data_IF_814712816077
#
_entry.id   IF_814712816077
#
_cell.length_a   1.000
_cell.length_b   1.000
_cell.length_c   1.000
_cell.angle_alpha   90.00
_cell.angle_beta   90.00
_cell.angle_gamma   90.00
#
_symmetry.space_group_name_H-M   'P 1'
#
loop_
_entity.id
_entity.type
_entity.pdbx_description
1 polymer ?
#
# COMPACT_ATOMS: atom_id res chain seq x y z
N UNK A 1 12.39 17.56 39.99
CA UNK A 1 12.54 17.97 38.44
C UNK A 1 12.10 17.12 38.10
N UNK A 2 11.01 17.58 36.37
CA UNK A 2 10.42 16.77 35.54
C UNK A 2 11.09 16.50 33.95
N UNK A 3 11.80 16.43 33.42
CA UNK A 3 12.06 15.79 32.06
C UNK A 3 11.16 15.60 30.96
N UNK A 4 10.05 16.38 30.11
CA UNK A 4 9.97 15.96 28.83
C UNK A 4 10.48 15.73 27.95
N UNK A 5 10.17 14.73 27.16
CA UNK A 5 10.87 14.36 25.97
C UNK A 5 9.64 14.08 24.71
N UNK A 6 9.84 15.16 23.57
CA UNK A 6 8.52 14.81 22.48
C UNK A 6 9.11 13.85 21.35
N UNK A 7 8.41 13.13 20.89
CA UNK A 7 9.15 12.65 20.02
C UNK A 7 8.77 13.28 18.42
N UNK A 8 9.08 13.11 17.08
CA UNK A 8 8.92 13.06 16.01
C UNK A 8 8.71 12.62 15.26
N UNK A 9 7.52 12.76 14.00
CA UNK A 9 7.39 11.68 12.74
C UNK A 9 8.61 11.53 11.93
N UNK A 10 8.81 10.05 12.16
CA UNK A 10 10.02 9.39 10.83
C UNK A 10 9.07 9.14 9.66
N UNK A 11 9.36 9.15 8.65
CA UNK A 11 8.40 9.05 7.53
C UNK A 11 8.99 7.44 7.21
N UNK A 12 8.08 6.66 7.12
CA UNK A 12 7.68 5.36 6.64
C UNK A 12 8.55 4.74 5.13
N UNK A 13 9.47 4.16 5.26
CA UNK A 13 9.99 3.15 3.81
C UNK A 13 8.82 2.30 3.32
N UNK A 14 8.05 2.72 2.25
CA UNK A 14 7.70 1.50 1.62
C UNK A 14 8.51 1.06 0.15
N UNK A 15 8.48 -0.63 0.31
CA UNK A 15 9.28 -0.76 -1.07
C UNK A 15 8.41 -2.28 -0.98
N UNK A 16 8.84 -3.17 -2.02
CA UNK A 16 8.12 -4.50 -2.36
C UNK A 16 7.60 -4.49 -3.87
N UNK A 17 6.65 -4.92 -4.27
CA UNK A 17 6.29 -5.32 -5.47
C UNK A 17 5.06 -4.14 -5.44
N UNK A 18 5.60 -3.00 -6.74
CA UNK A 18 5.04 -2.10 -7.05
C UNK A 18 4.90 -1.64 -8.47
N UNK A 19 4.84 -2.86 -9.35
CA UNK A 19 4.23 -2.74 -10.27
C UNK A 19 3.76 -3.79 -10.54
N UNK A 20 2.64 -3.87 -11.30
CA UNK A 20 1.95 -4.78 -12.00
C UNK A 20 1.39 -4.58 -13.45
N UNK A 21 0.81 -5.74 -14.21
CA UNK A 21 0.50 -5.64 -15.46
C UNK A 21 -0.46 -6.75 -15.66
N UNK A 22 -1.66 -6.21 -16.64
CA UNK A 22 -2.61 -7.22 -17.16
C UNK A 22 -2.51 -7.36 -18.78
N UNK A 23 -2.98 -8.31 -19.37
CA UNK A 23 -3.17 -8.09 -20.87
C UNK A 23 -4.52 -8.61 -21.23
N UNK A 24 -4.76 -7.90 -22.26
CA UNK A 24 -6.33 -8.26 -23.07
C UNK A 24 -6.84 -10.01 -23.03
N UNK A 25 -7.68 -10.24 -22.59
CA UNK A 25 -8.04 -11.75 -22.77
C UNK A 25 -7.11 -12.76 -22.19
N UNK A 26 -6.62 -12.51 -21.41
CA UNK A 26 -5.87 -13.10 -20.19
C UNK A 26 -6.64 -14.16 -19.44
N UNK A 27 -7.55 -13.04 -18.91
CA UNK A 27 -8.74 -13.64 -18.14
C UNK A 27 -9.74 -13.22 -18.31
N UNK A 28 -11.26 -13.87 -18.23
CA UNK A 28 -12.62 -13.76 -18.19
C UNK A 28 -13.44 -13.76 -17.27
N UNK A 29 -14.25 -12.78 -16.78
CA UNK A 29 -14.31 -11.56 -17.50
C UNK A 29 -13.50 -10.46 -16.64
N UNK A 30 -12.92 -11.09 -16.00
CA UNK A 30 -11.58 -9.64 -14.97
C UNK A 30 -10.47 -10.31 -15.33
N UNK A 31 -9.67 -8.92 -15.51
CA UNK A 31 -8.22 -9.07 -15.19
C UNK A 31 -7.70 -8.61 -14.08
N UNK A 32 -6.99 -9.56 -13.38
CA UNK A 32 -6.63 -9.30 -12.13
C UNK A 32 -5.40 -9.15 -12.04
N UNK A 33 -4.18 -8.14 -11.20
CA UNK A 33 -2.94 -8.94 -10.73
C UNK A 33 -2.79 -8.56 -9.75
N UNK A 34 -1.86 -8.69 -8.78
CA UNK A 34 -1.50 -9.08 -7.37
C UNK A 34 -0.20 -9.31 -6.71
N UNK A 35 0.23 -8.37 -5.98
CA UNK A 35 1.20 -8.64 -5.25
C UNK A 35 1.51 -8.26 -3.78
N UNK A 36 2.74 -7.30 -3.01
CA UNK A 36 2.89 -7.22 -2.12
C UNK A 36 3.93 -6.23 -1.52
N UNK A 37 3.18 -5.04 -1.42
CA UNK A 37 4.26 -4.23 -0.71
C UNK A 37 4.77 -4.23 0.85
N UNK A 38 5.54 -4.29 0.72
CA UNK A 38 6.46 -4.21 2.42
C UNK A 38 6.69 -2.65 2.95
N UNK A 39 6.69 -2.52 4.23
CA UNK A 39 6.35 -1.18 5.28
C UNK A 39 7.32 -1.48 6.01
N UNK A 40 8.22 -0.44 6.24
CA UNK A 40 9.18 -0.35 7.64
C UNK A 40 9.32 1.03 8.18
N UNK A 41 8.64 1.39 9.34
CA UNK A 41 7.92 2.61 10.18
C UNK A 41 9.50 2.31 11.32
N UNK A 42 9.46 3.43 12.08
CA UNK A 42 10.70 3.51 13.18
C UNK A 42 10.01 3.76 13.94
N UNK A 43 8.71 4.38 14.12
CA UNK A 43 7.19 5.03 15.01
C UNK A 43 6.42 3.56 15.14
N UNK A 44 6.82 3.42 16.50
CA UNK A 44 5.72 1.90 17.15
C UNK A 44 4.47 1.89 16.64
N UNK A 45 4.16 1.23 15.72
CA UNK A 45 2.71 1.10 15.84
C UNK A 45 2.10 1.50 14.58
N UNK A 46 2.60 2.04 13.65
CA UNK A 46 2.65 3.00 12.51
C UNK A 46 3.30 1.68 11.03
N UNK A 47 4.18 0.97 11.31
CA UNK A 47 4.46 0.07 10.25
C UNK A 47 3.09 -0.69 9.76
N UNK A 48 2.34 -0.28 8.99
CA UNK A 48 1.39 -1.27 8.35
C UNK A 48 0.23 -0.09 7.62
N UNK A 49 -0.01 -0.81 6.37
CA UNK A 49 -0.85 0.12 5.29
C UNK A 49 -2.51 0.65 6.12
N UNK A 50 -2.84 1.72 5.30
CA UNK A 50 -4.36 1.98 5.82
C UNK A 50 -4.70 1.75 4.49
N UNK A 51 -6.08 0.77 4.25
CA UNK A 51 -6.54 0.27 3.34
C UNK A 51 -7.32 1.50 2.78
N UNK A 52 -7.87 2.22 3.16
CA UNK A 52 -8.85 3.72 3.16
C UNK A 52 -7.79 4.47 2.04
N UNK A 53 -6.31 4.07 2.29
CA UNK A 53 -5.69 5.43 1.70
C UNK A 53 -4.99 5.20 0.03
N UNK A 54 -5.68 4.17 -0.88
CA UNK A 54 -6.03 4.05 -2.22
C UNK A 54 -6.50 5.06 -2.69
N UNK A 55 -6.19 5.92 -3.44
CA UNK A 55 -6.29 7.10 -4.18
C UNK A 55 -6.50 6.43 -5.78
N UNK A 56 -7.27 5.84 -6.57
CA UNK A 56 -7.55 5.71 -7.75
C UNK A 56 -7.32 7.05 -8.70
N UNK A 57 -6.40 6.89 -9.97
CA UNK A 57 -6.25 7.79 -10.83
C UNK A 57 -7.62 8.42 -11.47
N UNK A 58 -7.42 9.78 -12.03
CA UNK A 58 -9.07 9.72 -12.90
C UNK A 58 -8.81 9.01 -14.44
N UNK A 59 -9.90 8.54 -14.32
CA UNK A 59 -9.58 7.95 -16.07
C UNK A 59 -9.29 6.22 -16.07
N UNK A 60 -8.63 6.11 -14.62
CA UNK A 60 -8.44 4.29 -14.55
C UNK A 60 -9.86 3.67 -15.10
N UNK A 61 -9.52 2.35 -15.44
CA UNK A 61 -10.50 1.38 -15.80
C UNK A 61 -10.99 0.31 -14.95
N UNK A 62 -9.73 0.13 -14.28
CA UNK A 62 -9.69 -0.73 -13.18
C UNK A 62 -9.59 -0.11 -11.38
N UNK A 63 -9.96 -0.86 -10.41
CA UNK A 63 -9.74 -0.38 -9.40
C UNK A 63 -8.32 -1.46 -8.10
N UNK A 64 -8.33 -0.63 -7.56
CA UNK A 64 -6.85 -1.40 -6.48
C UNK A 64 -7.08 -1.62 -5.28
N UNK A 65 -7.59 -2.44 -4.17
CA UNK A 65 -7.08 -2.20 -2.86
C UNK A 65 -6.02 -3.25 -2.32
N UNK A 66 -5.86 -3.01 -0.83
CA UNK A 66 -4.39 -3.09 -0.35
C UNK A 66 -5.02 -3.56 1.30
N UNK A 67 -4.74 -4.67 1.73
CA UNK A 67 -4.68 -4.84 3.20
C UNK A 67 -3.62 -3.96 3.70
N UNK A 68 -4.10 -4.47 5.58
CA UNK A 68 -3.44 -3.44 6.23
C UNK A 68 -1.47 -3.92 6.22
N UNK A 69 -1.20 -5.08 5.73
CA UNK A 69 -0.40 -6.36 5.13
C UNK A 69 0.41 -6.32 4.21
N UNK A 70 0.14 -5.07 3.22
CA UNK A 70 0.50 -4.54 2.26
C UNK A 70 0.20 -5.81 0.37
N UNK A 71 -1.16 -6.63 0.86
CA UNK A 71 -1.05 -7.10 -0.24
C UNK A 71 -2.51 -6.76 -1.04
N UNK A 72 -1.91 -6.46 -2.17
CA UNK A 72 -2.62 -5.79 -3.26
C UNK A 72 -3.73 -6.73 -3.97
N UNK A 73 -4.29 -5.92 -4.57
CA UNK A 73 -5.03 -6.82 -5.61
C UNK A 73 -5.66 -5.51 -6.86
N UNK A 74 -5.43 -5.68 -8.22
CA UNK A 74 -5.77 -4.89 -9.01
C UNK A 74 -6.58 -5.27 -9.71
#
# INVERSE_FOLDING_TARGET
IVITITGVNDSAVISGDDVGAVTEDDTDPVLTDSGVLTLTDADSGEAKFDPASVVTPAGALGELTIDADGNWVY
#
